data_IF_133601416548
#
_entry.id   IF_133601416548
#
_cell.length_a   1.000
_cell.length_b   1.000
_cell.length_c   1.000
_cell.angle_alpha   90.00
_cell.angle_beta   90.00
_cell.angle_gamma   90.00
#
_symmetry.space_group_name_H-M   'P 1'
#
loop_
_entity.id
_entity.type
_entity.pdbx_description
1 polymer ?
#
# COMPACT_ATOMS: atom_id res chain seq x y z
N UNK A 1 -18.02 9.93 11.12
CA UNK A 1 -16.89 11.07 11.31
C UNK A 1 -15.51 10.73 10.76
N UNK A 2 -15.11 9.37 11.48
CA UNK A 2 -13.97 9.14 11.51
C UNK A 2 -13.03 8.80 10.08
N UNK A 3 -13.92 7.60 9.63
CA UNK A 3 -14.02 7.23 7.95
C UNK A 3 -13.85 8.54 7.14
N UNK A 4 -14.49 9.35 7.12
CA UNK A 4 -14.35 10.46 6.46
C UNK A 4 -12.33 11.10 6.50
N UNK A 5 -12.87 11.10 8.22
CA UNK A 5 -11.12 11.94 8.33
C UNK A 5 -9.69 10.71 8.10
N UNK A 6 -9.79 9.45 8.36
CA UNK A 6 -9.25 8.97 7.81
C UNK A 6 -8.59 9.16 6.13
N UNK A 7 -10.15 8.77 5.56
CA UNK A 7 -9.77 8.70 3.75
C UNK A 7 -9.10 10.19 3.49
N UNK A 8 -9.21 11.35 3.90
CA UNK A 8 -8.45 12.60 3.96
C UNK A 8 -7.22 12.18 4.09
N UNK A 9 -6.56 11.94 5.06
CA UNK A 9 -5.11 12.14 6.11
C UNK A 9 -4.70 10.96 4.64
N UNK A 10 -5.14 9.73 4.18
CA UNK A 10 -4.79 8.91 3.19
C UNK A 10 -4.48 9.49 1.79
N UNK A 11 -5.40 10.39 1.39
CA UNK A 11 -5.52 10.76 -0.06
C UNK A 11 -4.46 12.58 -0.13
N UNK A 12 -4.14 12.73 1.34
CA UNK A 12 -3.16 14.48 1.18
C UNK A 12 -1.76 14.07 0.30
N UNK A 13 -2.27 15.22 -0.16
CA UNK A 13 -1.02 15.86 -1.44
C UNK A 13 -0.60 14.50 -2.55
N UNK A 14 -1.74 13.54 -2.72
CA UNK A 14 -1.34 13.13 -3.57
C UNK A 14 -2.63 13.09 -4.93
N UNK A 15 -1.62 13.19 -6.08
CA UNK A 15 -2.77 13.45 -7.37
C UNK A 15 -3.61 12.56 -7.62
N UNK A 16 -4.53 12.52 -8.14
CA UNK A 16 -5.79 11.95 -8.57
C UNK A 16 -5.44 11.07 -9.82
N UNK A 17 -4.42 11.61 -10.28
CA UNK A 17 -3.98 10.89 -11.82
C UNK A 17 -2.75 10.28 -11.66
N UNK A 18 -2.23 9.78 -10.38
CA UNK A 18 -1.10 9.16 -10.02
C UNK A 18 -0.83 7.64 -10.54
N UNK A 19 -0.39 7.03 -10.64
CA UNK A 19 -0.08 5.40 -11.14
C UNK A 19 -0.42 4.92 -10.01
N UNK A 20 -1.31 3.92 -9.84
CA UNK A 20 -2.03 2.95 -9.03
C UNK A 20 -1.09 2.76 -7.75
N UNK A 21 0.10 2.60 -8.46
CA UNK A 21 1.04 2.12 -7.80
C UNK A 21 2.01 3.09 -6.62
N UNK A 22 1.88 4.23 -7.37
CA UNK A 22 2.39 5.27 -6.73
C UNK A 22 1.42 5.83 -5.54
N UNK A 23 0.21 5.82 -6.20
CA UNK A 23 -0.73 6.14 -5.09
C UNK A 23 -0.81 5.63 -4.00
N UNK A 24 -0.89 4.10 -4.00
CA UNK A 24 -0.78 3.28 -2.83
C UNK A 24 0.63 3.52 -2.07
N UNK A 25 1.42 3.54 -2.27
CA UNK A 25 2.88 4.18 -1.79
C UNK A 25 2.75 5.23 -1.00
N UNK A 26 2.55 6.00 -1.58
CA UNK A 26 2.30 7.35 -0.94
C UNK A 26 0.99 7.41 0.07
N UNK A 27 -0.40 6.66 -0.07
CA UNK A 27 -0.99 6.56 0.64
C UNK A 27 -0.79 6.27 1.86
N UNK A 28 0.22 4.77 1.86
CA UNK A 28 0.52 3.94 2.97
C UNK A 28 1.99 5.31 4.21
N UNK A 29 2.72 5.78 2.75
CA UNK A 29 3.29 7.15 3.76
C UNK A 29 3.03 7.65 4.29
N UNK A 30 1.64 8.41 3.58
CA UNK A 30 0.87 8.97 4.78
C UNK A 30 0.50 8.45 6.20
N UNK A 31 -0.04 7.48 5.80
CA UNK A 31 -0.72 6.95 7.35
C UNK A 31 0.40 6.86 7.93
N UNK A 32 1.45 6.48 8.03
CA UNK A 32 2.68 6.12 8.83
C UNK A 32 3.25 7.31 9.29
N UNK A 33 3.33 8.20 8.20
CA UNK A 33 4.01 9.68 9.13
C UNK A 33 3.14 10.77 9.82
N UNK A 34 2.11 10.22 9.86
CA UNK A 34 0.81 10.94 10.65
C UNK A 34 0.75 9.92 11.66
N UNK A 35 1.34 8.60 11.71
CA UNK A 35 0.95 8.02 12.75
C UNK A 35 2.10 8.62 14.11
N UNK A 36 3.34 8.69 13.37
CA UNK A 36 4.65 9.11 14.00
C UNK A 36 4.20 10.23 14.49
N UNK A 37 3.28 11.23 14.35
CA UNK A 37 3.42 12.54 15.18
C UNK A 37 2.29 12.25 15.90
N UNK A 38 1.28 11.38 15.94
CA UNK A 38 0.65 11.27 16.86
C UNK A 38 0.95 10.50 18.15
N UNK A 39 2.20 9.81 17.89
CA UNK A 39 2.41 8.68 18.95
C UNK A 39 3.52 9.16 19.27
N UNK A 40 4.34 10.31 19.13
CA UNK A 40 5.54 11.46 19.29
C UNK A 40 4.44 12.29 20.86
N UNK A 41 2.92 12.66 20.19
CA UNK A 41 2.27 13.07 21.30
C UNK A 41 2.06 12.51 22.39
N UNK A 42 1.71 10.81 22.35
CA UNK A 42 0.54 10.41 23.23
C UNK A 42 2.46 10.02 23.94
N UNK A 43 3.47 9.37 23.38
CA UNK A 43 4.87 9.36 24.11
C UNK A 43 5.06 10.91 25.43
N UNK A 44 5.22 12.18 24.51
CA UNK A 44 4.84 13.00 25.97
C UNK A 44 3.90 13.30 26.93
N UNK A 45 2.61 12.77 26.79
CA UNK A 45 1.86 12.81 27.72
C UNK A 45 2.28 11.32 28.67
N UNK A 46 2.62 10.42 28.12
CA UNK A 46 2.86 9.43 29.28
C UNK A 46 4.34 9.75 29.87
N UNK A 47 5.08 10.61 29.41
CA UNK A 47 6.18 11.38 30.27
C UNK A 47 5.72 12.52 31.16
N UNK A 48 4.96 13.16 30.66
CA UNK A 48 4.02 14.28 31.48
C UNK A 48 3.77 13.29 32.97
N UNK A 49 2.52 12.24 32.46
CA UNK A 49 1.94 10.98 33.91
C UNK A 49 2.75 10.88 34.69
N UNK A 50 4.52 10.43 34.05
CA UNK A 50 5.43 10.10 35.10
C UNK A 50 6.62 11.26 35.62
N UNK A 51 5.50 12.20 35.58
CA UNK A 51 6.65 13.24 36.24
C UNK A 51 7.99 14.51 34.92
N UNK A 52 8.36 13.24 33.66
CA UNK A 52 9.72 14.07 33.08
C UNK A 52 9.09 15.02 32.31
N UNK A 53 8.73 16.09 32.93
CA UNK A 53 8.00 17.97 32.04
C UNK A 53 9.36 18.02 30.99
N UNK A 54 10.48 17.75 31.24
CA UNK A 54 11.65 18.38 30.08
C UNK A 54 11.23 17.14 28.80
N UNK A 55 11.01 15.39 29.11
CA UNK A 55 10.92 15.00 27.85
C UNK A 55 9.54 15.29 27.09
N UNK A 56 8.42 15.46 28.01
CA UNK A 56 7.02 15.98 28.00
C UNK A 56 7.52 16.99 26.70
N UNK A 57 7.92 18.02 26.97
CA UNK A 57 8.36 19.10 26.39
C UNK A 57 8.73 18.95 25.09
N UNK A 58 9.52 17.90 25.06
CA UNK A 58 10.67 17.42 23.52
C UNK A 58 9.74 16.61 23.03
N UNK A 59 9.33 15.86 22.78
CA UNK A 59 8.29 14.89 22.32
C UNK A 59 7.14 15.33 21.73
N UNK A 60 6.53 16.74 22.76
CA UNK A 60 4.95 16.95 22.20
C UNK A 60 5.73 18.30 21.29
N UNK A 61 6.52 18.64 20.93
CA UNK A 61 6.87 19.95 20.28
C UNK A 61 7.47 19.33 18.92
N UNK A 62 8.08 17.63 19.11
CA UNK A 62 8.20 17.30 18.01
C UNK A 62 7.08 16.83 17.26
N UNK A 63 6.40 16.09 17.89
CA UNK A 63 5.25 15.62 17.34
C UNK A 63 4.32 16.72 16.77
N UNK A 64 4.16 17.83 17.28
CA UNK A 64 3.66 18.75 16.76
C UNK A 64 4.29 19.60 15.00
N UNK A 65 5.41 19.66 15.38
CA UNK A 65 6.32 19.42 14.26
C UNK A 65 6.22 18.88 12.90
N UNK A 66 6.16 17.54 13.60
CA UNK A 66 5.69 16.31 12.46
C UNK A 66 4.55 16.03 11.74
N UNK A 67 3.21 16.42 12.79
CA UNK A 67 2.02 16.82 12.45
C UNK A 67 1.84 17.90 11.01
N UNK A 68 2.53 19.09 11.78
CA UNK A 68 2.69 20.21 10.80
C UNK A 68 3.17 20.15 9.37
N UNK A 69 4.46 19.37 9.63
CA UNK A 69 5.03 19.27 8.58
C UNK A 69 4.08 18.14 7.34
N UNK A 70 3.70 17.03 8.05
CA UNK A 70 2.33 16.25 7.41
C UNK A 70 1.31 17.00 6.92
N UNK A 71 0.88 18.01 7.53
CA UNK A 71 -0.78 18.48 7.24
C UNK A 71 -0.30 19.76 5.98
N UNK A 72 1.20 20.41 5.86
CA UNK A 72 1.11 21.56 5.25
C UNK A 72 2.00 21.19 3.92
N UNK A 73 2.90 20.15 3.97
CA UNK A 73 4.04 20.35 3.02
C UNK A 73 4.24 18.54 2.27
N UNK A 74 4.84 18.32 1.14
CA UNK A 74 5.29 17.26 0.91
C UNK A 74 6.33 16.66 1.08
N UNK A 75 7.44 16.75 2.63
CA UNK A 75 8.25 16.72 3.33
C UNK A 75 8.44 15.30 3.01
N UNK A 76 7.37 14.31 3.40
CA UNK A 76 7.42 12.62 4.17
C UNK A 76 7.79 12.23 2.20
N UNK A 77 7.49 13.02 0.90
CA UNK A 77 7.34 11.73 -0.34
C UNK A 77 8.97 12.02 -0.60
N UNK A 78 9.91 13.58 0.27
CA UNK A 78 11.42 13.29 -0.60
C UNK A 78 12.27 12.26 0.61
N UNK A 79 12.61 11.48 -0.48
CA UNK A 79 13.60 10.56 0.60
C UNK A 79 14.62 10.64 1.65
N UNK A 80 15.33 12.02 1.09
CA UNK A 80 16.42 12.57 1.06
C UNK A 80 16.12 13.35 2.83
N UNK A 81 14.63 13.85 2.98
CA UNK A 81 14.12 14.79 4.11
C UNK A 81 13.61 13.02 4.82
N UNK A 82 13.16 12.26 4.74
CA UNK A 82 13.18 10.70 4.98
C UNK A 82 14.36 10.27 6.10
N UNK A 83 15.58 10.40 5.01
CA UNK A 83 16.90 9.82 5.84
C UNK A 83 17.23 11.37 6.83
N UNK A 84 16.95 11.94 6.47
CA UNK A 84 17.57 12.86 7.65
C UNK A 84 16.67 12.74 8.74
N UNK A 85 15.82 12.92 9.05
CA UNK A 85 14.42 12.54 9.73
C UNK A 85 14.95 11.41 10.85
N UNK A 86 15.38 10.29 10.29
CA UNK A 86 15.22 9.14 10.78
C UNK A 86 16.85 9.53 11.38
N UNK A 87 17.75 9.92 10.75
CA UNK A 87 19.03 10.19 11.15
C UNK A 87 19.13 10.83 12.29
N UNK A 88 18.55 12.05 12.50
CA UNK A 88 18.19 13.04 13.45
C UNK A 88 17.63 12.02 14.70
N UNK A 89 16.57 11.19 14.28
CA UNK A 89 15.54 10.30 15.51
C UNK A 89 17.11 9.46 15.85
N UNK A 90 17.96 8.70 15.32
CA UNK A 90 19.01 7.68 15.85
C UNK A 90 19.84 8.72 16.55
N UNK A 91 20.45 10.13 16.37
CA UNK A 91 21.06 10.86 17.15
C UNK A 91 20.36 11.23 18.39
N UNK A 92 19.03 11.35 18.37
CA UNK A 92 18.23 11.57 19.53
C UNK A 92 17.86 10.17 20.56
N UNK A 93 18.10 9.12 19.59
CA UNK A 93 18.30 7.71 20.81
C UNK A 93 19.58 7.61 21.54
N UNK A 94 20.57 7.90 20.66
CA UNK A 94 21.98 7.71 20.96
C UNK A 94 22.53 8.71 22.20
N UNK A 95 21.69 9.64 22.51
CA UNK A 95 21.88 10.29 23.32
C UNK A 95 21.08 10.60 24.26
N UNK A 96 20.16 10.12 24.66
CA UNK A 96 19.08 9.44 25.39
C UNK A 96 19.25 7.84 25.99
N UNK A 97 19.89 7.46 25.31
CA UNK A 97 20.40 5.85 25.89
C UNK A 97 21.38 6.28 26.33
N UNK A 98 21.86 7.07 26.37
CA UNK A 98 23.37 7.20 26.53
C UNK A 98 23.64 8.04 27.98
N UNK A 99 22.86 8.39 28.32
CA UNK A 99 22.16 9.62 29.19
C UNK A 99 22.38 8.73 31.02
N UNK A 100 21.89 7.40 30.69
CA UNK A 100 21.34 6.82 32.04
C UNK A 100 21.48 4.97 32.42
N UNK A 101 22.00 4.91 31.36
CA UNK A 101 22.62 3.09 31.22
C UNK A 101 21.83 2.85 30.45
N UNK A 102 22.02 1.27 30.06
CA UNK A 102 21.29 0.36 29.35
C UNK A 102 20.17 -0.01 30.10
N UNK A 103 19.76 -0.06 30.73
CA UNK A 103 18.68 -0.36 31.99
C UNK A 103 17.03 0.39 31.72
N UNK A 104 17.57 1.63 31.25
CA UNK A 104 16.11 2.81 30.90
C UNK A 104 15.98 2.03 29.31
N UNK A 105 15.91 0.81 28.85
CA UNK A 105 15.09 0.67 27.43
C UNK A 105 15.07 1.25 26.05
N UNK A 106 15.58 2.58 26.21
CA UNK A 106 15.51 3.43 25.28
C UNK A 106 16.22 2.95 23.85
N UNK A 107 17.60 2.37 24.43
CA UNK A 107 18.38 1.85 23.17
C UNK A 107 17.67 0.62 22.18
N UNK A 108 16.36 0.27 22.27
CA UNK A 108 15.55 -0.50 21.70
C UNK A 108 15.05 0.09 20.59
N UNK A 109 15.01 1.33 20.96
CA UNK A 109 14.34 2.57 19.39
C UNK A 109 14.93 1.92 18.43
N UNK A 110 16.57 1.83 18.55
CA UNK A 110 17.49 1.65 17.50
C UNK A 110 16.37 0.68 16.06
N UNK A 111 16.29 -0.40 16.79
CA UNK A 111 15.70 -1.76 15.73
C UNK A 111 14.34 -0.88 15.38
N UNK A 112 13.47 0.12 16.55
CA UNK A 112 12.54 0.34 15.63
C UNK A 112 12.90 1.61 14.31
N UNK A 113 13.59 2.11 14.27
CA UNK A 113 14.23 3.19 13.28
C UNK A 113 14.96 2.25 12.35
N UNK A 114 15.33 1.35 12.54
CA UNK A 114 16.00 0.37 11.32
C UNK A 114 15.00 -0.18 10.70
N UNK A 115 14.15 -0.61 11.87
CA UNK A 115 12.40 -1.19 10.86
C UNK A 115 11.75 -0.24 9.73
N UNK A 116 12.09 0.63 10.36
CA UNK A 116 10.99 2.13 9.99
C UNK A 116 11.86 2.34 8.17
N UNK A 117 13.42 2.31 8.55
CA UNK A 117 13.81 2.76 7.36
C UNK A 117 13.56 1.61 6.29
N UNK A 118 13.57 0.25 6.41
CA UNK A 118 13.16 -0.72 5.22
C UNK A 118 11.25 -0.53 5.12
N UNK A 119 11.18 0.05 5.51
CA UNK A 119 9.63 0.15 5.61
C UNK A 119 9.45 1.72 4.24
N UNK A 120 10.28 2.46 4.53
CA UNK A 120 10.03 3.86 4.13
C UNK A 120 10.86 3.80 2.73
N UNK A 121 12.19 3.18 3.16
CA UNK A 121 13.09 3.50 1.72
C UNK A 121 13.37 1.75 0.61
N UNK A 122 11.48 1.28 0.61
CA UNK A 122 11.48 -0.07 0.00
C UNK A 122 11.18 0.17 -1.74
N UNK A 123 12.34 0.79 -2.59
CA UNK A 123 12.75 1.11 -3.69
C UNK A 123 13.92 0.87 -4.03
N UNK A 124 14.29 -0.04 -5.35
CA UNK A 124 16.00 0.07 -5.76
C UNK A 124 16.62 1.13 -5.49
N UNK A 125 16.22 2.26 -5.93
CA UNK A 125 16.66 3.94 -5.31
C UNK A 125 16.95 3.91 -4.16
N UNK A 126 16.09 3.94 -3.41
CA UNK A 126 16.63 3.77 -2.00
C UNK A 126 17.01 3.73 -1.16
N UNK A 127 16.61 2.26 -1.45
CA UNK A 127 17.62 0.95 -0.80
C UNK A 127 18.95 1.30 -0.61
N UNK A 128 19.99 2.51 -0.72
CA UNK A 128 21.20 2.40 -0.63
C UNK A 128 21.30 3.33 0.96
N UNK A 129 19.98 4.44 1.05
CA UNK A 129 19.61 4.99 2.28
C UNK A 129 19.54 4.09 3.77
N UNK A 130 19.22 2.69 3.40
CA UNK A 130 19.10 1.72 4.17
C UNK A 130 20.50 1.86 4.76
N UNK A 131 20.67 1.24 4.01
CA UNK A 131 22.79 0.85 4.17
C UNK A 131 23.47 1.82 5.40
N UNK A 132 22.87 2.91 4.99
CA UNK A 132 23.46 4.17 5.57
C UNK A 132 23.03 3.67 7.13
N UNK A 133 21.54 4.24 7.39
CA UNK A 133 20.52 4.31 8.63
C UNK A 133 21.66 2.66 9.38
N UNK A 134 21.19 1.98 9.04
CA UNK A 134 21.94 0.37 9.27
C UNK A 134 22.88 0.31 10.16
N UNK A 135 24.51 1.29 9.31
CA UNK A 135 25.53 1.68 9.49
C UNK A 135 25.47 2.47 10.70
N UNK A 136 25.05 3.68 10.83
CA UNK A 136 24.76 5.19 11.49
C UNK A 136 24.23 4.81 13.20
N UNK A 137 23.41 3.43 12.90
CA UNK A 137 22.82 2.70 13.96
C UNK A 137 23.64 1.80 14.45
N UNK A 138 24.45 1.36 13.93
CA UNK A 138 25.40 -0.03 14.69
C UNK A 138 26.07 0.74 14.67
N UNK A 139 27.26 1.59 14.22
CA UNK A 139 27.88 3.03 14.92
C UNK A 139 27.90 3.48 16.23
N UNK A 140 27.00 4.02 16.50
CA UNK A 140 26.19 4.68 17.36
C UNK A 140 26.29 3.87 18.72
N UNK A 141 25.45 2.61 17.97
CA UNK A 141 24.78 1.17 19.22
C UNK A 141 26.75 1.19 20.29
N UNK A 142 27.12 0.56 19.29
CA UNK A 142 28.95 -0.01 19.78
C UNK A 142 29.18 1.27 20.31
N UNK A 143 29.36 2.51 20.16
CA UNK A 143 29.68 3.58 20.74
C UNK A 143 29.10 3.65 22.07
N UNK A 144 28.02 3.73 22.27
CA UNK A 144 27.01 3.61 23.28
C UNK A 144 27.28 2.72 24.69
N UNK A 145 27.42 1.06 23.94
CA UNK A 145 27.94 -0.41 24.25
C UNK A 145 29.49 -0.18 24.81
N UNK A 146 30.38 0.84 24.54
CA UNK A 146 31.38 0.04 24.64
C UNK A 146 31.43 1.40 26.64
N UNK A 147 30.99 2.29 26.10
CA UNK A 147 30.73 3.37 27.27
C UNK A 147 29.59 2.75 28.55
N UNK A 148 29.54 1.40 28.85
CA UNK A 148 28.15 1.64 29.25
C UNK A 148 26.73 2.31 29.23
N UNK A 149 26.68 3.29 28.01
CA UNK A 149 25.20 3.99 27.59
C UNK A 149 25.54 4.98 28.67
N UNK A 150 26.78 4.97 29.11
CA UNK A 150 27.32 6.53 30.62
C UNK A 150 27.91 7.70 29.86
N UNK A 151 27.62 7.70 28.17
CA UNK A 151 28.11 8.82 27.47
C UNK A 151 28.36 10.50 28.00
N UNK A 152 27.32 10.73 28.16
CA UNK A 152 26.63 11.99 28.17
C UNK A 152 25.88 12.38 29.86
N UNK A 153 26.65 13.18 30.47
CA UNK A 153 25.88 14.03 31.64
C UNK A 153 24.70 14.98 31.40
N UNK A 154 23.71 14.86 32.10
CA UNK A 154 22.44 15.89 32.06
C UNK A 154 22.24 16.37 33.27
N UNK A 155 22.36 17.64 33.58
CA UNK A 155 22.10 18.39 34.95
C UNK A 155 20.85 18.44 35.14
N UNK A 156 20.85 17.29 36.22
CA UNK A 156 18.60 17.11 36.70
C UNK A 156 17.76 15.76 36.44
N UNK A 157 19.12 15.12 35.98
CA UNK A 157 18.64 14.13 35.54
C UNK A 157 19.21 12.82 36.28
N UNK A 158 20.32 12.90 36.87
CA UNK A 158 21.08 12.34 37.81
C UNK A 158 20.46 11.49 38.99
N UNK A 159 19.50 12.23 39.56
CA UNK A 159 18.55 11.55 40.27
C UNK A 159 16.70 10.59 39.58
N UNK A 160 17.43 10.80 38.52
CA UNK A 160 15.57 10.38 37.87
C UNK A 160 16.22 8.62 38.01
N UNK A 161 16.00 7.86 39.18
CA UNK A 161 15.83 6.54 39.10
C UNK A 161 14.53 6.07 38.25
N UNK A 162 14.91 5.72 36.97
CA UNK A 162 13.98 4.72 35.72
C UNK A 162 13.35 3.91 36.75
N UNK A 163 12.03 4.31 37.25
CA UNK A 163 11.70 2.98 37.71
C UNK A 163 11.19 1.74 36.68
N UNK A 164 11.21 0.66 37.31
CA UNK A 164 10.91 -0.63 36.38
C UNK A 164 9.27 -0.43 35.48
N UNK A 165 8.81 0.04 36.11
CA UNK A 165 7.57 0.57 34.90
C UNK A 165 7.92 1.23 34.04
N UNK A 166 8.70 2.12 33.78
CA UNK A 166 8.91 3.17 32.43
C UNK A 166 9.68 2.23 31.66
N UNK A 167 10.42 1.23 31.76
CA UNK A 167 11.47 0.22 30.96
C UNK A 167 9.75 -0.65 30.49
N UNK A 168 9.00 -1.09 31.01
CA UNK A 168 7.97 -1.75 30.49
C UNK A 168 7.20 -1.22 29.73
N UNK A 169 6.82 0.21 30.03
CA UNK A 169 6.91 0.87 28.80
C UNK A 169 7.19 1.34 27.86
N UNK A 170 8.25 1.32 27.89
CA UNK A 170 9.30 1.44 26.89
C UNK A 170 9.01 -0.14 25.70
N UNK A 171 9.03 -0.91 26.31
CA UNK A 171 9.33 -2.40 25.98
C UNK A 171 7.86 -2.54 24.86
N UNK A 172 6.84 -1.85 25.72
CA UNK A 172 5.43 -2.26 25.40
C UNK A 172 5.09 -1.27 24.06
N UNK A 173 6.17 0.43 23.82
CA UNK A 173 5.89 0.86 22.82
C UNK A 173 6.57 0.26 21.98
N UNK A 174 7.74 -0.13 22.02
CA UNK A 174 8.51 -0.54 20.71
C UNK A 174 7.97 -1.94 20.13
N UNK A 175 7.02 -3.00 20.81
CA UNK A 175 6.36 -3.69 20.27
C UNK A 175 5.36 -3.34 19.93
N UNK A 176 4.50 -2.03 20.42
CA UNK A 176 3.50 -1.58 19.18
C UNK A 176 4.23 -1.10 17.79
N UNK A 177 5.43 -0.55 18.27
CA UNK A 177 5.85 -0.18 16.45
C UNK A 177 5.87 -0.99 15.61
N UNK A 178 6.88 -2.37 16.54
CA UNK A 178 6.43 -3.74 15.29
C UNK A 178 5.28 -4.06 14.70
N UNK A 179 4.32 -4.10 15.40
CA UNK A 179 3.05 -4.70 15.40
C UNK A 179 2.30 -3.28 14.52
N UNK A 180 2.53 -2.19 14.36
CA UNK A 180 2.24 -0.96 12.80
C UNK A 180 2.61 -1.53 12.24
N UNK A 181 4.09 -1.38 12.20
CA UNK A 181 4.81 -1.56 11.04
C UNK A 181 4.38 -2.60 10.45
N UNK A 182 4.57 -4.06 11.03
CA UNK A 182 4.82 -5.29 10.80
C UNK A 182 3.10 -5.47 9.55
N UNK A 183 2.04 -4.31 10.29
CA UNK A 183 0.76 -4.48 9.66
C UNK A 183 1.01 -3.91 8.25
N UNK A 184 1.41 -2.64 8.18
CA UNK A 184 1.77 -1.80 7.01
C UNK A 184 2.67 -2.39 6.00
N UNK A 185 3.56 -3.56 6.12
CA UNK A 185 4.82 -4.39 5.41
C UNK A 185 3.76 -5.25 5.25
N UNK A 186 2.62 -6.01 5.86
CA UNK A 186 2.26 -7.46 5.49
C UNK A 186 1.33 -6.76 4.40
N UNK A 187 0.54 -5.98 4.87
CA UNK A 187 -0.59 -5.00 3.98
C UNK A 187 0.05 -4.69 2.02
N UNK A 188 1.06 -4.16 2.20
CA UNK A 188 2.00 -4.36 0.80
C UNK A 188 2.19 -5.07 0.28
N UNK A 189 2.62 -6.31 0.83
CA UNK A 189 3.04 -7.51 0.57
C UNK A 189 1.81 -8.37 -0.08
N UNK A 190 0.58 -8.67 0.77
CA UNK A 190 -0.54 -9.22 0.11
C UNK A 190 -0.91 -8.55 -1.06
N UNK A 191 -0.96 -6.85 -0.77
CA UNK A 191 -1.66 -6.16 -2.42
C UNK A 191 -0.77 -6.43 -3.48
N UNK A 192 1.40 -6.63 -3.29
CA UNK A 192 1.56 -6.93 -4.76
C UNK A 192 1.09 -8.30 -5.16
N UNK A 193 1.34 -9.20 -4.19
CA UNK A 193 0.80 -10.26 -4.47
C UNK A 193 -0.48 -10.53 -5.41
N UNK A 194 -1.22 -9.96 -5.01
CA UNK A 194 -2.68 -9.98 -5.89
C UNK A 194 -2.51 -8.87 -6.87
N UNK A 195 -1.88 -8.19 -7.27
CA UNK A 195 -1.59 -7.47 -8.26
C UNK A 195 -0.85 -8.68 -9.00
N UNK A 196 0.02 -9.30 -8.55
CA UNK A 196 0.82 -10.13 -9.93
C UNK A 196 -0.03 -11.34 -10.09
N UNK A 197 -0.99 -11.71 -9.50
CA UNK A 197 -1.34 -12.43 -9.61
C UNK A 197 -3.02 -12.46 -10.60
N UNK A 198 -3.09 -11.04 -10.91
CA UNK A 198 -3.48 -10.23 -11.96
C UNK A 198 -2.98 -9.97 -13.48
N UNK A 199 -1.61 -10.15 -13.17
CA UNK A 199 -1.18 -9.95 -13.84
C UNK A 199 -0.92 -11.73 -14.86
N UNK A 200 -0.05 -12.04 -14.16
CA UNK A 200 0.09 -13.44 -14.66
C UNK A 200 -1.48 -14.06 -15.22
N UNK A 201 -2.71 -13.74 -14.54
CA UNK A 201 -3.92 -14.37 -15.54
C UNK A 201 -4.20 -13.70 -16.49
N UNK A 202 -3.81 -12.18 -16.71
CA UNK A 202 -3.98 -11.35 -18.03
C UNK A 202 -2.81 -12.07 -18.98
N UNK A 203 -1.93 -12.24 -18.95
CA UNK A 203 -0.28 -12.97 -19.26
C UNK A 203 -1.71 -14.50 -19.99
N UNK A 204 -2.03 -15.41 -19.17
CA UNK A 204 -2.38 -16.40 -19.15
C UNK A 204 -3.76 -16.16 -20.37
N UNK A 205 -4.68 -15.28 -20.67
CA UNK A 205 -5.79 -15.21 -20.98
C UNK A 205 -5.35 -14.85 -22.37
N UNK A 206 -4.39 -13.59 -22.64
CA UNK A 206 -3.97 -13.24 -23.87
C UNK A 206 -3.18 -14.44 -24.78
N UNK A 207 -2.23 -15.52 -23.58
CA UNK A 207 -1.50 -16.59 -24.67
C UNK A 207 -2.52 -17.30 -25.20
N UNK A 208 -3.76 -17.89 -24.57
CA UNK A 208 -5.01 -18.72 -25.05
C UNK A 208 -5.55 -18.18 -26.23
N UNK A 209 -6.09 -16.49 -26.42
CA UNK A 209 -6.29 -15.96 -27.19
C UNK A 209 -5.23 -15.89 -28.29
N UNK A 210 -4.11 -15.73 -28.27
CA UNK A 210 -3.60 -15.56 -29.28
C UNK A 210 -2.64 -17.11 -29.71
N UNK A 211 -3.27 -18.45 -29.20
CA UNK A 211 -3.61 -19.57 -29.36
C UNK A 211 -4.61 -20.10 -30.40
N UNK A 212 -5.75 -19.40 -30.02
CA UNK A 212 -7.36 -19.02 -31.03
C UNK A 212 -7.52 -18.31 -32.42
N UNK A 213 -6.68 -17.27 -32.10
CA UNK A 213 -6.29 -16.57 -33.05
C UNK A 213 -5.07 -16.50 -33.71
N UNK A 214 -4.99 -17.48 -35.02
CA UNK A 214 -3.82 -17.74 -35.83
C UNK A 214 -2.64 -16.49 -35.78
N UNK A 215 -1.63 -16.56 -35.57
CA UNK A 215 -0.70 -15.39 -34.91
C UNK A 215 -0.76 -14.55 -35.58
N UNK A 216 -1.19 -14.07 -36.80
CA UNK A 216 -1.02 -12.88 -38.19
C UNK A 216 -2.41 -11.69 -37.74
N UNK A 217 -3.34 -11.80 -37.17
CA UNK A 217 -3.76 -10.62 -36.21
C UNK A 217 -3.34 -9.65 -35.78
N UNK A 218 -2.98 -8.62 -36.12
CA UNK A 218 -2.13 -7.28 -35.37
C UNK A 218 -3.14 -6.98 -34.27
N UNK A 219 -3.90 -7.93 -33.50
CA UNK A 219 -4.81 -7.07 -32.68
C UNK A 219 -3.65 -7.26 -31.30
N UNK A 220 -3.98 -5.55 -30.81
CA UNK A 220 -3.36 -5.02 -29.46
C UNK A 220 -4.21 -5.54 -28.47
N UNK A 221 -3.94 -7.01 -27.74
CA UNK A 221 -4.22 -7.92 -26.90
C UNK A 221 -4.27 -7.73 -25.88
N UNK A 222 -2.99 -7.03 -25.39
CA UNK A 222 -2.45 -6.60 -24.22
C UNK A 222 -3.29 -5.96 -23.65
N UNK A 223 -3.06 -4.35 -24.44
CA UNK A 223 -4.41 -3.02 -23.77
C UNK A 223 -5.64 -3.15 -23.68
N UNK A 224 -6.41 -4.73 -24.66
CA UNK A 224 -7.57 -5.31 -24.71
C UNK A 224 -7.83 -5.89 -23.57
N UNK A 225 -7.00 -6.72 -22.98
CA UNK A 225 -6.67 -7.51 -22.10
C UNK A 225 -6.87 -6.62 -20.47
N UNK A 226 -5.71 -5.68 -20.53
CA UNK A 226 -5.79 -4.39 -19.53
C UNK A 226 -6.66 -3.62 -19.34
N UNK A 227 -7.41 -3.34 -20.36
CA UNK A 227 -8.52 -3.11 -20.25
C UNK A 227 -10.01 -2.90 -19.27
N UNK A 228 -10.09 -4.88 -19.49
CA UNK A 228 -11.24 -5.83 -19.36
C UNK A 228 -10.61 -5.67 -17.97
N UNK A 229 -9.59 -5.93 -17.27
CA UNK A 229 -8.83 -6.44 -15.70
C UNK A 229 -9.32 -5.47 -15.39
N UNK A 230 -9.17 -3.53 -15.66
CA UNK A 230 -9.57 -2.56 -14.85
C UNK A 230 -10.90 -2.45 -14.67
N UNK A 231 -11.99 -2.96 -15.88
CA UNK A 231 -13.32 -2.31 -15.64
C UNK A 231 -13.06 -0.96 -16.75
N UNK A 232 -11.78 -0.56 -17.11
CA UNK A 232 -11.93 0.78 -18.38
C UNK A 232 -13.09 0.83 -19.29
N UNK A 233 -13.50 2.01 -18.60
CA UNK A 233 -14.75 2.62 -20.13
C UNK A 233 -13.92 2.93 -21.35
N UNK A 234 -12.48 2.98 -21.72
CA UNK A 234 -12.03 2.18 -22.83
C UNK A 234 -12.20 0.65 -23.36
N UNK A 235 -12.73 -0.25 -22.74
CA UNK A 235 -12.64 -1.51 -22.91
C UNK A 235 -13.57 -1.69 -24.23
N UNK A 236 -15.18 -1.05 -23.84
CA UNK A 236 -16.10 -1.07 -25.35
C UNK A 236 -15.56 -0.95 -26.55
N UNK A 237 -15.33 0.29 -26.45
CA UNK A 237 -14.42 1.00 -28.14
C UNK A 237 -13.19 0.20 -28.73
N UNK A 238 -12.52 -0.31 -27.41
CA UNK A 238 -11.37 -1.12 -27.94
C UNK A 238 -11.84 -2.53 -28.73
N UNK A 239 -12.64 -3.26 -27.95
CA UNK A 239 -13.16 -4.65 -28.55
C UNK A 239 -14.05 -4.29 -29.98
N UNK A 240 -14.41 -3.06 -30.15
CA UNK A 240 -15.56 -3.01 -31.19
C UNK A 240 -14.25 -2.49 -32.74
N UNK A 241 -13.22 -2.10 -32.50
CA UNK A 241 -12.19 -1.96 -33.42
C UNK A 241 -11.13 -3.35 -33.51
N UNK A 242 -10.81 -3.98 -32.82
CA UNK A 242 -10.38 -5.27 -32.75
C UNK A 242 -10.96 -6.44 -32.98
N UNK A 243 -12.36 -6.36 -32.80
CA UNK A 243 -13.30 -7.31 -33.20
C UNK A 243 -14.29 -6.62 -34.12
N UNK A 244 -14.66 -5.74 -34.86
CA UNK A 244 -15.58 -5.01 -35.58
C UNK A 244 -17.01 -6.38 -36.01
N UNK A 245 -16.71 -7.53 -36.37
CA UNK A 245 -17.53 -8.46 -37.04
C UNK A 245 -18.32 -9.18 -35.82
N UNK A 246 -18.05 -8.98 -34.33
CA UNK A 246 -18.20 -9.07 -33.41
C UNK A 246 -19.26 -8.29 -32.88
N UNK A 247 -19.58 -7.35 -32.46
CA UNK A 247 -20.61 -5.84 -32.87
C UNK A 247 -21.44 -6.57 -33.58
N UNK A 248 -21.30 -6.34 -34.88
CA UNK A 248 -22.28 -6.72 -35.85
C UNK A 248 -23.19 -7.50 -35.99
N UNK A 249 -22.53 -8.80 -35.98
CA UNK A 249 -23.17 -10.08 -35.88
C UNK A 249 -24.63 -10.06 -34.58
N UNK A 250 -23.51 -9.67 -33.43
CA UNK A 250 -24.76 -9.56 -32.18
C UNK A 250 -25.59 -8.62 -32.19
N UNK A 251 -25.72 -7.57 -33.09
CA UNK A 251 -26.25 -6.44 -33.36
C UNK A 251 -27.31 -6.65 -34.17
N UNK A 252 -26.72 -7.64 -35.33
CA UNK A 252 -28.14 -8.12 -36.18
C UNK A 252 -29.07 -9.44 -35.39
N UNK A 253 -28.64 -10.13 -34.47
CA UNK A 253 -29.36 -10.96 -33.44
C UNK A 253 -30.35 -9.93 -32.57
N UNK A 254 -29.27 -9.32 -31.75
CA UNK A 254 -30.25 -8.64 -31.09
C UNK A 254 -30.07 -7.03 -31.08
N UNK A 255 -30.82 -5.73 -32.15
CA UNK A 255 -30.87 -4.33 -32.16
C UNK A 255 -30.83 -3.95 -31.42
N UNK A 256 -31.45 -4.18 -30.38
CA UNK A 256 -31.99 -3.57 -29.08
C UNK A 256 -30.79 -3.96 -28.11
N UNK A 257 -29.34 -4.80 -28.21
CA UNK A 257 -28.59 -5.06 -26.86
C UNK A 257 -27.90 -3.91 -26.21
N UNK A 258 -27.87 -3.72 -25.04
CA UNK A 258 -27.20 -2.75 -24.43
C UNK A 258 -25.65 -3.35 -24.29
N UNK A 259 -25.19 -1.68 -24.21
CA UNK A 259 -23.69 -1.93 -23.86
C UNK A 259 -23.03 -2.88 -22.71
N UNK A 260 -23.70 -3.09 -21.43
CA UNK A 260 -23.51 -3.81 -20.63
C UNK A 260 -23.38 -5.63 -20.77
N UNK A 261 -24.24 -5.59 -22.51
CA UNK A 261 -24.83 -6.67 -22.85
C UNK A 261 -23.43 -7.10 -23.65
N UNK A 262 -23.22 -6.40 -24.58
CA UNK A 262 -22.37 -6.73 -25.33
C UNK A 262 -20.90 -6.43 -24.58
N UNK A 263 -20.42 -5.92 -23.86
CA UNK A 263 -19.46 -5.70 -22.56
C UNK A 263 -19.19 -7.01 -21.97
N UNK A 264 -20.34 -7.92 -21.74
CA UNK A 264 -20.57 -9.61 -20.90
C UNK A 264 -20.26 -10.25 -22.51
N UNK A 265 -20.98 -10.03 -23.45
CA UNK A 265 -20.38 -11.02 -25.02
C UNK A 265 -18.60 -10.92 -24.49
N UNK A 266 -18.19 -9.53 -25.20
CA UNK A 266 -16.59 -9.52 -25.55
C UNK A 266 -16.18 -9.97 -24.10
N UNK A 267 -16.20 -10.19 -22.94
CA UNK A 267 -15.76 -10.64 -21.64
C UNK A 267 -15.74 -12.10 -21.82
N UNK A 268 -16.52 -13.09 -22.34
CA UNK A 268 -16.60 -14.27 -22.74
C UNK A 268 -16.07 -14.51 -23.81
N UNK A 269 -16.17 -13.36 -24.86
CA UNK A 269 -15.45 -13.79 -26.18
C UNK A 269 -13.75 -13.84 -25.78
N UNK A 270 -13.43 -13.05 -25.33
CA UNK A 270 -11.71 -13.00 -24.38
C UNK A 270 -11.47 -13.91 -23.71
N UNK A 271 -12.59 -15.22 -23.36
CA UNK A 271 -11.91 -16.20 -22.55
C UNK A 271 -11.90 -15.81 -20.83
N UNK A 272 -12.72 -14.79 -20.53
CA UNK A 272 -13.05 -14.69 -19.42
C UNK A 272 -13.89 -15.44 -18.32
N UNK A 273 -13.49 -15.70 -17.16
CA UNK A 273 -14.50 -17.17 -16.87
C UNK A 273 -15.54 -16.08 -15.97
N UNK A 274 -16.68 -17.22 -15.28
CA UNK A 274 -17.79 -16.57 -14.47
C UNK A 274 -17.01 -15.88 -13.27
N UNK A 275 -15.82 -16.58 -12.84
CA UNK A 275 -14.88 -15.74 -11.44
C UNK A 275 -14.34 -14.60 -11.73
N UNK A 276 -13.58 -14.25 -13.23
CA UNK A 276 -12.41 -13.76 -13.32
C UNK A 276 -13.57 -12.13 -13.56
N UNK A 277 -14.98 -12.30 -14.26
CA UNK A 277 -15.65 -11.83 -14.33
C UNK A 277 -16.40 -10.66 -13.39
N UNK A 278 -16.90 -11.72 -12.66
CA UNK A 278 -17.12 -11.62 -11.34
C UNK A 278 -16.17 -10.63 -10.32
N UNK A 279 -14.70 -11.04 -10.20
CA UNK A 279 -14.05 -10.15 -9.81
C UNK A 279 -13.16 -9.02 -10.48
N UNK A 280 -13.51 -8.74 -11.56
CA UNK A 280 -12.64 -7.30 -12.22
C UNK A 280 -14.08 -6.71 -12.57
N UNK A 281 -15.62 -6.81 -12.57
CA UNK A 281 -16.56 -6.44 -12.89
C UNK A 281 -16.66 -5.58 -11.10
N UNK A 282 -16.71 -6.51 -10.29
CA UNK A 282 -16.79 -5.97 -8.54
C UNK A 282 -17.94 -6.22 -8.14
N UNK A 283 -18.72 -7.16 -9.28
CA UNK A 283 -20.11 -7.90 -8.96
C UNK A 283 -19.94 -9.52 -8.15
N UNK A 284 -20.90 -9.76 -7.74
CA UNK A 284 -21.15 -11.37 -7.24
C UNK A 284 -21.43 -12.57 -8.23
N UNK A 285 -20.30 -13.38 -7.73
CA UNK A 285 -20.79 -14.71 -9.00
C UNK A 285 -21.98 -14.74 -9.21
N UNK A 286 -22.97 -14.76 -8.68
CA UNK A 286 -24.62 -14.97 -8.88
C UNK A 286 -24.81 -13.90 -9.91
N UNK A 287 -24.78 -12.61 -9.94
CA UNK A 287 -24.88 -11.33 -10.32
C UNK A 287 -24.67 -11.79 -12.07
N UNK A 288 -23.19 -12.25 -11.87
CA UNK A 288 -23.15 -12.76 -13.12
C UNK A 288 -23.63 -13.88 -13.76
N UNK A 289 -23.85 -14.92 -13.24
CA UNK A 289 -24.20 -15.91 -13.48
C UNK A 289 -26.46 -15.61 -14.17
N UNK A 290 -26.91 -14.79 -13.62
CA UNK A 290 -28.05 -13.95 -13.90
C UNK A 290 -27.86 -13.36 -15.11
N UNK A 291 -26.84 -12.74 -15.17
CA UNK A 291 -26.73 -11.47 -16.34
C UNK A 291 -26.58 -12.86 -17.76
N UNK A 292 -25.97 -13.49 -17.41
CA UNK A 292 -25.69 -14.75 -18.37
C UNK A 292 -26.91 -15.49 -18.55
N UNK A 293 -27.86 -15.89 -17.63
CA UNK A 293 -29.22 -16.28 -17.86
C UNK A 293 -30.17 -15.16 -18.41
N UNK A 294 -30.23 -14.30 -18.52
CA UNK A 294 -30.44 -12.73 -19.40
C UNK A 294 -29.86 -13.00 -20.67
N UNK A 295 -28.84 -12.77 -20.39
CA UNK A 295 -27.97 -12.90 -22.00
C UNK A 295 -28.68 -14.36 -23.25
N UNK A 296 -28.75 -15.79 -22.43
CA UNK A 296 -29.26 -16.30 -23.25
C UNK A 296 -30.30 -16.02 -23.77
N UNK A 297 -31.50 -15.65 -22.83
CA UNK A 297 -33.08 -15.41 -23.09
C UNK A 297 -32.96 -14.24 -24.58
N UNK A 298 -32.16 -13.15 -24.31
CA UNK A 298 -31.71 -12.05 -25.47
C UNK A 298 -31.44 -12.28 -26.54
N UNK A 299 -30.76 -13.36 -26.57
CA UNK A 299 -29.84 -14.12 -28.00
C UNK A 299 -30.49 -15.52 -28.30
N UNK A 300 -31.74 -15.61 -28.03
CA UNK A 300 -32.38 -17.35 -28.09
C UNK A 300 -31.24 -18.12 -27.62
N UNK A 301 -30.71 -18.25 -27.07
CA UNK A 301 -29.80 -19.33 -27.24
C UNK A 301 -30.37 -20.04 -26.11
N UNK A 302 -30.29 -21.65 -26.79
CA UNK A 302 -30.48 -22.82 -26.30
C UNK A 302 -29.74 -23.30 -25.03
N UNK A 303 -30.53 -23.70 -24.16
CA UNK A 303 -29.90 -24.26 -22.34
C UNK A 303 -28.52 -25.44 -22.95
N UNK A 304 -28.59 -26.13 -23.90
CA UNK A 304 -28.00 -27.29 -24.41
C UNK A 304 -26.38 -26.82 -25.15
N UNK A 305 -26.66 -25.08 -25.59
CA UNK A 305 -25.63 -24.63 -25.76
C UNK A 305 -24.66 -24.31 -25.25
N UNK A 306 -23.11 -24.41 -25.43
CA UNK A 306 -21.95 -23.58 -24.57
C UNK A 306 -22.01 -22.26 -24.73
N UNK A 307 -22.82 -21.61 -23.99
CA UNK A 307 -22.03 -20.04 -23.92
C UNK A 307 -20.71 -19.38 -24.64
N UNK A 308 -19.68 -20.15 -24.68
CA UNK A 308 -18.48 -19.59 -24.53
C UNK A 308 -18.06 -20.44 -26.13
N UNK A 309 -18.61 -21.32 -26.63
CA UNK A 309 -18.63 -21.93 -28.08
C UNK A 309 -19.43 -21.00 -28.79
N UNK A 310 -20.91 -20.70 -28.54
CA UNK A 310 -22.09 -19.56 -28.81
C UNK A 310 -21.04 -18.58 -29.54
N UNK A 311 -20.14 -17.90 -28.60
CA UNK A 311 -19.73 -16.45 -28.88
C UNK A 311 -18.24 -16.57 -29.96
N UNK A 312 -17.54 -18.01 -29.60
CA UNK A 312 -16.56 -18.32 -30.54
C UNK A 312 -16.85 -18.52 -31.76
N UNK A 313 -18.01 -18.30 -32.32
CA UNK A 313 -19.13 -18.45 -33.53
C UNK A 313 -18.65 -17.36 -34.36
N UNK A 314 -18.87 -16.00 -33.81
CA UNK A 314 -18.69 -14.65 -34.19
C UNK A 314 -17.29 -14.58 -34.81
#
# INVERSE_FOLDING_TARGET
MLHKIFNYIKNLHIEPDSDKFKRIDAQRLNLFAFSIGVILLLNGLRDLFFGFKAFFGGLFILGGIFLILFFFTKARQNALICLIAIELSLLLVFYFSSTSGFGNGLSLYYFVLITTSLFVFNTRETSKHIIVVFATAFILFLTSHYYDFRIFRVRGVENLEFSKNQRLFAFISVFVWFAILGYFILSKQFMILELYQKVLHGEKIIANMREKLNRKDDIDLENLVKFAINDDIAFIPKMKSSFPNLYDNLTEINPDMTGEEFKLCALIKLGFTTKDIAEYNHISVRTVQTRKSRLRKAFEISSDTDLYKWIDTF
#
